data_IF_828633932992
#
_entry.id   IF_828633932992
#
_cell.length_a   1.000
_cell.length_b   1.000
_cell.length_c   1.000
_cell.angle_alpha   90.00
_cell.angle_beta   90.00
_cell.angle_gamma   90.00
#
_symmetry.space_group_name_H-M   'P 1'
#
loop_
_entity.id
_entity.type
_entity.pdbx_description
1 polymer ?
#
# COMPACT_ATOMS: atom_id res chain seq x y z
N UNK A 1 -2.51 19.65 -0.74
CA UNK A 1 -2.54 18.04 -1.28
C UNK A 1 -3.36 17.92 -0.46
N UNK A 2 -3.99 16.78 -1.12
CA UNK A 2 -4.98 15.97 0.09
C UNK A 2 -4.15 15.63 1.26
N UNK A 3 -2.94 14.87 1.10
CA UNK A 3 -2.19 13.99 2.18
C UNK A 3 -1.80 14.84 3.12
N UNK A 4 -1.27 16.12 3.10
CA UNK A 4 -0.80 17.13 3.76
C UNK A 4 -1.84 17.79 4.67
N UNK A 5 -3.22 17.94 3.79
CA UNK A 5 -3.72 18.37 4.73
C UNK A 5 -4.79 17.37 5.65
N UNK A 6 -4.81 16.19 5.62
CA UNK A 6 -5.31 15.07 5.85
C UNK A 6 -4.14 14.55 7.22
N UNK A 7 -2.83 14.64 6.54
CA UNK A 7 -1.67 14.47 7.55
C UNK A 7 -1.06 15.14 8.63
N UNK A 8 -1.34 16.68 8.70
CA UNK A 8 -0.78 17.68 9.54
C UNK A 8 -1.91 18.34 10.28
N UNK A 9 -1.50 18.55 11.41
CA UNK A 9 -2.53 19.78 12.36
C UNK A 9 -2.13 21.10 12.87
N UNK A 10 -2.29 22.43 12.77
CA UNK A 10 -1.40 23.22 13.63
C UNK A 10 -1.72 23.45 14.70
N UNK A 11 -0.76 22.94 15.48
CA UNK A 11 -0.56 23.13 17.31
C UNK A 11 -0.89 24.69 17.70
N UNK A 12 -1.36 24.96 18.87
CA UNK A 12 -1.57 26.08 19.55
C UNK A 12 -0.65 27.67 19.40
N UNK A 13 0.65 27.22 19.64
CA UNK A 13 1.45 27.53 19.10
C UNK A 13 1.82 28.21 17.21
N UNK A 14 0.96 27.67 16.61
CA UNK A 14 1.00 27.93 15.50
C UNK A 14 2.18 27.01 14.18
N UNK A 15 2.63 26.69 15.48
CA UNK A 15 3.51 25.40 14.63
C UNK A 15 2.36 24.45 13.83
N UNK A 16 3.32 23.33 13.17
CA UNK A 16 2.58 22.50 12.30
C UNK A 16 3.04 21.11 12.78
N UNK A 17 2.53 20.14 12.95
CA UNK A 17 3.19 18.45 13.41
C UNK A 17 2.31 17.66 12.66
N UNK A 18 2.93 16.57 12.68
CA UNK A 18 2.18 15.45 11.85
C UNK A 18 1.12 14.79 12.84
N UNK A 19 -0.13 14.09 12.74
CA UNK A 19 -1.18 13.71 13.14
C UNK A 19 -0.80 12.58 14.11
N UNK A 20 -0.17 12.03 13.68
CA UNK A 20 0.34 10.62 13.83
C UNK A 20 1.70 10.37 15.42
N UNK A 21 1.37 10.24 15.99
CA UNK A 21 2.32 9.84 17.25
C UNK A 21 3.77 9.27 17.09
N UNK A 22 4.72 10.43 17.15
CA UNK A 22 6.16 9.59 16.54
C UNK A 22 6.82 8.52 17.23
N UNK A 23 6.29 8.23 18.04
CA UNK A 23 6.20 7.14 18.72
C UNK A 23 6.64 5.72 18.28
N UNK A 24 5.06 5.84 17.05
CA UNK A 24 5.07 4.33 16.23
C UNK A 24 6.33 3.99 15.48
N UNK A 25 7.64 5.11 15.18
CA UNK A 25 8.28 4.45 14.52
C UNK A 25 9.05 3.59 15.49
N UNK A 26 9.12 3.27 16.73
CA UNK A 26 10.47 3.64 17.38
C UNK A 26 10.28 1.34 17.63
N UNK A 27 9.40 0.37 17.26
CA UNK A 27 8.99 -0.91 17.77
C UNK A 27 9.60 -0.97 16.29
N UNK A 28 9.42 -0.32 15.12
CA UNK A 28 10.27 -0.44 13.85
C UNK A 28 11.91 -0.35 13.57
N UNK A 29 12.38 0.68 14.55
CA UNK A 29 13.35 0.95 14.76
C UNK A 29 14.18 -0.47 15.86
N UNK A 30 13.21 -0.56 16.66
CA UNK A 30 13.69 -2.18 17.46
C UNK A 30 14.11 -2.81 16.79
N UNK A 31 12.88 -3.68 15.93
CA UNK A 31 12.79 -4.84 15.01
C UNK A 31 14.25 -4.55 13.59
N UNK A 32 14.51 -3.30 13.41
CA UNK A 32 15.29 -3.04 12.22
C UNK A 32 16.36 -3.72 12.58
N UNK A 33 17.21 -4.94 11.64
CA UNK A 33 18.33 -5.22 11.81
C UNK A 33 19.24 -4.75 10.75
N UNK A 34 19.01 -4.58 9.59
CA UNK A 34 19.46 -4.57 8.44
C UNK A 34 19.60 -5.41 7.64
N UNK A 35 18.47 -6.54 7.76
CA UNK A 35 18.49 -8.09 7.19
C UNK A 35 17.25 -7.70 6.32
N UNK A 36 16.99 -8.24 4.92
CA UNK A 36 15.61 -8.44 4.25
C UNK A 36 15.35 -9.44 4.92
N UNK A 37 13.93 -9.16 4.90
CA UNK A 37 12.81 -9.93 5.05
C UNK A 37 12.53 -10.18 4.33
N UNK A 38 12.60 -11.99 4.33
CA UNK A 38 11.23 -12.43 2.98
C UNK A 38 10.13 -13.36 3.38
N UNK A 39 9.43 -12.06 3.01
CA UNK A 39 7.66 -12.96 3.57
C UNK A 39 6.74 -13.74 2.44
N UNK A 40 7.85 -13.98 1.09
CA UNK A 40 7.19 -14.70 0.00
C UNK A 40 6.46 -16.21 0.65
N UNK A 41 7.34 -16.43 1.74
CA UNK A 41 6.71 -17.99 2.22
C UNK A 41 5.14 -17.49 2.85
N UNK A 42 4.73 -16.78 3.63
CA UNK A 42 3.80 -16.33 4.18
C UNK A 42 2.76 -15.56 3.23
N UNK A 43 3.30 -15.08 2.02
CA UNK A 43 2.45 -14.56 1.13
C UNK A 43 2.03 -16.20 -0.14
N UNK A 44 2.51 -16.75 -0.02
CA UNK A 44 2.14 -18.27 -0.76
C UNK A 44 1.11 -18.77 0.38
N UNK A 45 1.00 -19.11 1.72
CA UNK A 45 0.12 -19.34 2.09
C UNK A 45 -1.24 -18.52 2.59
N UNK A 46 -1.31 -17.81 1.50
CA UNK A 46 -2.64 -16.42 1.56
C UNK A 46 -3.65 -18.03 0.89
N UNK A 47 -4.99 -18.04 1.35
CA UNK A 47 -5.86 -19.13 0.61
C UNK A 47 -7.04 -18.32 -0.24
N UNK A 48 -7.45 -17.09 0.34
CA UNK A 48 -8.65 -16.23 0.07
C UNK A 48 -8.10 -15.71 -1.44
N UNK A 49 -9.47 -15.18 -1.80
CA UNK A 49 -9.06 -14.33 -3.07
C UNK A 49 -8.54 -13.22 -2.81
N UNK A 50 -7.76 -12.50 -3.31
CA UNK A 50 -6.40 -11.80 -3.58
C UNK A 50 -6.21 -10.37 -4.88
N UNK A 51 -6.55 -9.28 -4.51
CA UNK A 51 -6.05 -8.70 -5.31
C UNK A 51 -5.33 -7.52 -4.93
N UNK A 52 -3.93 -7.32 -5.97
CA UNK A 52 -2.85 -6.70 -5.74
C UNK A 52 -2.83 -5.68 -6.78
N UNK A 53 -2.91 -4.41 -6.36
CA UNK A 53 -3.55 -2.92 -6.62
C UNK A 53 -2.23 -2.37 -6.66
N UNK A 54 -1.22 -1.71 -7.92
CA UNK A 54 0.08 -1.22 -8.39
C UNK A 54 -0.63 -0.01 -8.62
N UNK A 55 0.19 1.31 -8.22
CA UNK A 55 0.18 2.67 -9.21
C UNK A 55 1.52 2.20 -9.87
N UNK A 56 0.96 3.03 -11.56
CA UNK A 56 2.55 2.70 -12.43
C UNK A 56 3.37 3.23 -12.16
N UNK A 57 3.59 4.41 -11.03
CA UNK A 57 4.63 4.95 -11.23
C UNK A 57 5.40 4.78 -9.66
N UNK A 58 4.68 3.70 -9.43
CA UNK A 58 5.40 3.90 -7.66
C UNK A 58 6.83 3.00 -7.91
N UNK A 59 7.74 3.32 -7.04
CA UNK A 59 9.13 3.07 -6.61
C UNK A 59 8.95 2.39 -5.72
N UNK A 60 8.29 1.98 -5.00
CA UNK A 60 8.30 1.01 -3.63
C UNK A 60 7.81 -0.57 -4.41
N UNK A 61 6.71 -0.96 -4.75
CA UNK A 61 6.52 -1.87 -5.69
C UNK A 61 7.11 -2.40 -7.41
N UNK A 62 7.89 -2.72 -7.40
CA UNK A 62 8.92 -3.30 -8.45
C UNK A 62 7.61 -3.44 -9.46
N UNK A 63 7.54 -3.89 -10.59
CA UNK A 63 6.33 -4.70 -12.00
C UNK A 63 6.86 -6.05 -11.49
N UNK A 64 8.00 -6.36 -11.57
CA UNK A 64 8.19 -7.88 -11.38
C UNK A 64 7.91 -8.32 -10.54
N UNK A 65 7.86 -7.84 -8.90
CA UNK A 65 7.58 -8.35 -7.96
C UNK A 65 5.83 -8.26 -8.31
N UNK A 66 4.90 -7.60 -8.73
CA UNK A 66 3.95 -7.09 -8.76
C UNK A 66 3.56 -8.50 -9.74
N UNK A 67 4.17 -8.69 -10.63
CA UNK A 67 3.52 -10.02 -12.04
C UNK A 67 3.97 -11.10 -11.05
N UNK A 68 4.74 -11.52 -9.98
CA UNK A 68 4.81 -12.68 -9.41
C UNK A 68 4.24 -12.67 -8.17
N UNK A 69 3.07 -11.93 -7.65
CA UNK A 69 2.79 -11.80 -6.70
C UNK A 69 0.73 -12.57 -7.69
N UNK A 70 1.08 -12.47 -8.81
CA UNK A 70 -0.45 -12.76 -9.28
C UNK A 70 0.10 -14.47 -10.30
N UNK A 71 1.53 -15.10 -10.14
CA UNK A 71 1.91 -16.11 -10.68
C UNK A 71 1.66 -17.24 -9.42
N UNK A 72 1.68 -16.94 -7.81
CA UNK A 72 1.86 -17.78 -6.79
C UNK A 72 1.05 -17.47 -5.64
N UNK A 73 1.65 -18.22 -4.40
CA UNK A 73 0.45 -18.38 -3.98
C UNK A 73 -0.58 -17.86 -4.14
N UNK A 74 -1.91 -17.05 -3.60
CA UNK A 74 -2.80 -16.85 -4.21
C UNK A 74 -3.20 -16.72 -5.50
N UNK A 75 -2.42 -16.67 -6.11
CA UNK A 75 -2.26 -16.33 -7.82
C UNK A 75 -3.63 -14.92 -7.81
N UNK A 76 -2.87 -13.56 -7.27
CA UNK A 76 -3.68 -12.52 -6.94
C UNK A 76 -4.29 -12.04 -8.58
N UNK A 77 -4.85 -11.53 -8.34
CA UNK A 77 -5.61 -10.62 -9.47
C UNK A 77 -4.72 -9.08 -9.35
N UNK A 78 -4.11 -8.80 -10.42
CA UNK A 78 -3.22 -7.52 -10.69
C UNK A 78 -3.92 -6.42 -11.41
N UNK A 79 -4.25 -5.24 -10.91
CA UNK A 79 -4.38 -4.37 -10.87
C UNK A 79 -3.40 -3.06 -10.87
N UNK A 80 -3.23 -2.42 -11.96
CA UNK A 80 -2.74 -1.43 -12.49
C UNK A 80 -3.34 0.40 -13.01
N UNK A 81 -2.99 0.57 -11.69
CA UNK A 81 -3.41 2.66 -11.78
C UNK A 81 -2.70 3.46 -12.79
N UNK A 82 -2.74 3.99 -14.14
CA UNK A 82 -1.85 4.92 -14.79
C UNK A 82 -1.94 5.82 -13.74
N UNK A 83 -0.49 6.68 -13.92
CA UNK A 83 -0.12 7.93 -13.35
C UNK A 83 -0.43 8.30 -12.27
N UNK A 84 -0.34 7.15 -11.30
CA UNK A 84 0.02 7.26 -9.69
C UNK A 84 0.73 6.13 -8.95
N UNK A 85 1.26 7.02 -8.30
CA UNK A 85 2.35 6.33 -7.52
C UNK A 85 2.31 5.43 -6.36
N UNK A 86 3.19 5.25 -5.16
CA UNK A 86 2.69 3.64 -4.59
C UNK A 86 1.71 3.46 -4.10
N UNK A 87 0.45 4.15 -3.72
CA UNK A 87 -1.23 3.68 -3.14
C UNK A 87 -1.40 5.42 -3.90
N UNK A 88 -2.59 4.15 -4.46
CA UNK A 88 -3.84 4.97 -5.55
C UNK A 88 -4.40 5.35 -3.79
N UNK A 89 -4.98 6.70 -3.61
CA UNK A 89 -5.78 7.32 -2.77
C UNK A 89 -7.76 6.47 -3.03
N UNK A 90 -7.72 6.05 -4.02
CA UNK A 90 -9.02 5.75 -4.55
C UNK A 90 -10.29 6.58 -4.25
N UNK A 91 -9.82 7.93 -4.66
CA UNK A 91 -10.66 9.04 -4.65
C UNK A 91 -11.28 9.31 -6.17
N UNK A 92 -11.19 8.45 -7.41
CA UNK A 92 -11.42 8.80 -8.54
C UNK A 92 -12.23 7.36 -8.72
N UNK A 93 -13.30 7.64 -9.70
CA UNK A 93 -14.37 6.46 -9.95
C UNK A 93 -14.02 4.95 -10.61
N UNK A 94 -13.00 5.35 -11.47
CA UNK A 94 -12.42 3.94 -11.89
C UNK A 94 -11.56 3.69 -10.99
N UNK A 95 -10.59 4.09 -9.65
CA UNK A 95 -9.54 3.40 -8.78
C UNK A 95 -10.79 2.63 -8.16
N UNK A 96 -12.03 3.14 -7.68
CA UNK A 96 -13.15 2.66 -6.45
C UNK A 96 -13.61 1.18 -7.21
N UNK A 97 -13.54 1.56 -8.14
CA UNK A 97 -14.18 0.35 -9.33
C UNK A 97 -13.98 -0.88 -9.62
N UNK A 98 -12.27 -0.56 -9.28
CA UNK A 98 -11.08 -2.06 -9.32
C UNK A 98 -11.62 -2.70 -7.94
N UNK A 99 -11.76 -1.92 -7.15
CA UNK A 99 -11.91 -2.52 -5.38
C UNK A 99 -13.27 -3.00 -5.35
N UNK A 100 -14.78 -2.59 -6.19
CA UNK A 100 -15.49 -2.47 -5.64
C UNK A 100 -16.14 -3.79 -6.68
N UNK A 101 -15.57 -3.55 -7.88
CA UNK A 101 -15.79 -5.11 -8.97
C UNK A 101 -14.99 -6.19 -8.59
N UNK A 102 -14.08 -6.25 -8.08
CA UNK A 102 -13.20 -8.06 -7.62
C UNK A 102 -14.23 -8.02 -5.84
N UNK A 103 -14.89 -7.01 -5.19
CA UNK A 103 -15.56 -7.21 -4.14
C UNK A 103 -16.58 -8.13 -4.26
N UNK A 104 -17.07 -7.73 -5.31
CA UNK A 104 -18.28 -7.99 -5.28
C UNK A 104 -18.55 -9.14 -6.99
N UNK A 105 -17.70 -9.59 -7.07
CA UNK A 105 -17.42 -11.09 -7.52
C UNK A 105 -16.56 -12.02 -6.64
N UNK A 106 -15.67 -11.47 -5.82
CA UNK A 106 -15.12 -12.50 -5.08
C UNK A 106 -16.13 -13.54 -4.48
#
# INVERSE_FOLDING_TARGET
HHLTETSVVQRPDGRWAFRYDPRIAEPFKAAFTGQEIDLWPLYERIACPTLVVRGAETDLLARDTWQRMGACGPRAKLAEIPSVGHAPMFMDGDQIAVVRDFLLSA
#
